data_IF_989034962050
#
_entry.id   IF_989034962050
#
_cell.length_a   1.000
_cell.length_b   1.000
_cell.length_c   1.000
_cell.angle_alpha   90.00
_cell.angle_beta   90.00
_cell.angle_gamma   90.00
#
_symmetry.space_group_name_H-M   'P 1'
#
loop_
_entity.id
_entity.type
_entity.pdbx_description
1 polymer ?
#
# COMPACT_ATOMS: atom_id res chain seq x y z
N UNK A 1 28.08 -15.15 -15.19
CA UNK A 1 27.20 -14.48 -14.70
C UNK A 1 26.56 -14.89 -13.51
N UNK A 2 27.62 -13.75 -12.88
CA UNK A 2 26.96 -13.46 -11.01
C UNK A 2 24.99 -13.91 -10.76
N UNK A 3 24.65 -15.02 -10.92
CA UNK A 3 23.30 -15.13 -10.31
C UNK A 3 22.65 -13.38 -8.97
N UNK A 4 22.55 -12.49 -9.46
CA UNK A 4 22.02 -11.54 -8.65
C UNK A 4 20.70 -11.96 -7.93
N UNK A 5 20.80 -11.80 -6.86
CA UNK A 5 19.28 -12.37 -5.80
C UNK A 5 18.75 -11.29 -6.26
N UNK A 6 17.51 -11.76 -6.78
CA UNK A 6 16.12 -10.75 -7.28
C UNK A 6 14.98 -11.17 -7.01
N UNK A 7 13.88 -10.70 -6.04
CA UNK A 7 12.66 -10.94 -6.20
C UNK A 7 11.60 -10.53 -7.14
N UNK A 8 10.68 -11.75 -7.34
CA UNK A 8 9.80 -11.51 -8.97
C UNK A 8 8.24 -10.62 -8.10
N UNK A 9 7.89 -10.23 -8.67
CA UNK A 9 6.69 -9.73 -8.29
C UNK A 9 5.58 -10.35 -7.67
N UNK A 10 5.47 -12.05 -8.25
CA UNK A 10 4.88 -13.05 -7.45
C UNK A 10 5.02 -13.25 -6.12
N UNK A 11 6.57 -13.08 -5.76
CA UNK A 11 7.51 -12.85 -4.36
C UNK A 11 6.81 -11.63 -3.63
N UNK A 12 6.75 -10.61 -4.46
CA UNK A 12 6.26 -9.26 -3.16
C UNK A 12 5.40 -9.51 -3.26
N UNK A 13 4.32 -10.09 -3.90
CA UNK A 13 2.75 -10.29 -3.48
C UNK A 13 2.16 -11.16 -2.36
N UNK A 14 2.87 -12.38 -2.30
CA UNK A 14 3.05 -13.38 -1.15
C UNK A 14 3.33 -12.80 -0.07
N UNK A 15 4.50 -12.15 0.15
CA UNK A 15 5.05 -11.31 0.79
C UNK A 15 4.31 -10.31 1.64
N UNK A 16 3.34 -9.59 0.70
CA UNK A 16 3.02 -8.56 0.90
C UNK A 16 1.35 -9.06 1.83
N UNK A 17 1.08 -10.09 1.00
CA UNK A 17 -0.06 -10.63 1.76
C UNK A 17 0.12 -11.13 3.43
N UNK A 18 1.14 -11.97 3.26
CA UNK A 18 1.77 -12.53 4.46
C UNK A 18 1.38 -11.66 5.66
N UNK A 19 2.26 -10.07 5.12
CA UNK A 19 2.63 -9.31 6.24
C UNK A 19 0.76 -8.63 6.80
N UNK A 20 0.11 -8.46 5.44
CA UNK A 20 -1.02 -7.71 5.87
C UNK A 20 -1.70 -8.98 7.17
N UNK A 21 -1.98 -10.39 6.56
CA UNK A 21 -2.50 -11.67 7.42
C UNK A 21 -1.71 -11.12 8.45
N UNK A 22 -0.62 -10.99 8.80
CA UNK A 22 -0.05 -10.25 10.41
C UNK A 22 -0.66 -9.40 10.78
N UNK A 23 -0.71 -8.73 9.89
CA UNK A 23 -0.98 -7.35 10.97
C UNK A 23 -2.69 -7.34 11.08
N UNK A 24 -3.51 -8.36 10.44
CA UNK A 24 -4.85 -8.45 10.85
C UNK A 24 -5.13 -9.06 12.00
N UNK A 25 -4.58 -10.28 11.95
CA UNK A 25 -4.10 -11.18 12.95
C UNK A 25 -4.05 -10.20 14.35
N UNK A 26 -3.02 -9.23 14.55
CA UNK A 26 -2.86 -8.54 15.24
C UNK A 26 -3.84 -7.70 15.91
N UNK A 27 -4.52 -7.11 14.82
CA UNK A 27 -5.89 -6.54 15.31
C UNK A 27 -6.92 -7.20 15.55
N UNK A 28 -7.08 -8.12 15.52
CA UNK A 28 -8.59 -9.15 15.53
C UNK A 28 -8.24 -10.38 16.65
N UNK A 29 -7.63 -11.40 16.89
CA UNK A 29 -7.41 -12.37 18.01
C UNK A 29 -6.04 -12.45 18.76
N UNK A 30 -4.91 -11.62 18.42
CA UNK A 30 -3.81 -12.06 18.91
C UNK A 30 -3.08 -10.33 19.06
N UNK A 31 -3.86 -9.33 19.42
CA UNK A 31 -3.71 -8.01 20.01
C UNK A 31 -2.49 -8.29 21.15
N UNK A 32 -1.84 -8.90 22.04
CA UNK A 32 -1.08 -8.99 22.75
C UNK A 32 0.22 -9.39 22.00
N UNK A 33 0.68 -9.96 20.57
CA UNK A 33 1.52 -10.29 20.03
C UNK A 33 1.72 -8.96 18.89
N UNK A 34 2.86 -7.70 19.39
CA UNK A 34 2.57 -6.79 19.04
C UNK A 34 3.71 -6.78 17.78
N UNK A 35 4.38 -7.46 17.62
CA UNK A 35 5.59 -7.99 16.65
C UNK A 35 4.92 -8.34 15.23
N UNK A 36 3.88 -8.62 15.20
CA UNK A 36 2.73 -8.76 14.03
C UNK A 36 2.43 -7.73 13.36
N UNK A 37 2.21 -6.45 13.86
CA UNK A 37 1.62 -5.57 13.54
C UNK A 37 2.71 -4.48 12.92
N UNK A 38 4.02 -4.98 14.04
CA UNK A 38 5.45 -4.13 13.20
C UNK A 38 5.76 -4.46 12.24
N UNK A 39 5.28 -6.29 12.10
CA UNK A 39 6.17 -6.69 10.71
C UNK A 39 4.90 -6.04 9.48
N UNK A 40 3.64 -6.37 10.39
CA UNK A 40 2.13 -5.66 8.83
C UNK A 40 2.55 -4.94 8.60
N UNK A 41 3.77 -3.29 9.12
CA UNK A 41 3.35 -2.40 8.52
C UNK A 41 4.24 -1.98 6.75
N UNK A 42 4.75 -3.18 7.01
CA UNK A 42 5.66 -3.81 5.46
C UNK A 42 4.68 -3.61 4.66
N UNK A 43 3.56 -3.92 4.86
CA UNK A 43 2.41 -4.83 3.30
C UNK A 43 1.98 -3.77 2.66
N UNK A 44 1.86 -2.29 3.64
CA UNK A 44 0.89 -1.65 2.15
C UNK A 44 2.23 -0.83 1.16
N UNK A 45 3.04 -0.40 2.04
CA UNK A 45 4.38 0.17 0.76
C UNK A 45 4.72 -1.10 -0.43
N UNK A 46 4.02 -2.24 0.16
CA UNK A 46 4.87 -3.09 -1.33
C UNK A 46 3.42 -3.06 -2.10
N UNK A 47 2.47 -3.08 -1.52
CA UNK A 47 1.05 -3.29 -2.44
C UNK A 47 1.06 -1.78 -2.96
N UNK A 48 1.61 -0.86 -2.55
CA UNK A 48 1.14 1.09 -3.44
C UNK A 48 2.57 0.88 -4.36
N UNK A 49 3.82 0.07 -3.90
CA UNK A 49 4.67 -0.41 -4.87
C UNK A 49 4.15 -1.45 -6.54
N UNK A 50 3.44 -2.32 -5.66
CA UNK A 50 3.02 -3.40 -6.74
C UNK A 50 1.86 -2.57 -7.75
N UNK A 51 1.03 -1.79 -7.60
CA UNK A 51 -0.10 -1.06 -7.68
C UNK A 51 0.39 -0.59 -9.05
N UNK A 52 1.43 0.70 -8.71
CA UNK A 52 2.07 1.30 -9.45
C UNK A 52 3.28 0.60 -10.40
N UNK A 53 3.40 -0.37 -10.62
CA UNK A 53 3.91 -1.61 -11.32
C UNK A 53 3.13 -1.78 -12.27
N UNK A 54 2.16 -2.71 -11.92
CA UNK A 54 0.82 -2.98 -12.40
C UNK A 54 -0.17 -2.11 -13.03
N UNK A 55 0.29 -0.49 -12.92
CA UNK A 55 -0.23 0.25 -14.11
C UNK A 55 0.76 0.51 -15.11
N UNK A 56 1.97 0.27 -14.71
CA UNK A 56 3.00 0.37 -16.07
C UNK A 56 3.04 -1.00 -16.94
N UNK A 57 2.27 -2.30 -16.19
CA UNK A 57 2.54 -3.11 -17.25
C UNK A 57 1.20 -3.93 -17.83
N UNK A 58 -0.03 -2.94 -17.71
CA UNK A 58 -1.34 -3.05 -17.63
C UNK A 58 -1.42 -2.82 -19.20
N UNK A 59 -2.13 -3.66 -19.74
CA UNK A 59 -2.89 -3.44 -21.32
C UNK A 59 -3.81 -2.70 -21.50
N UNK A 60 -4.63 -2.41 -20.43
CA UNK A 60 -5.61 -1.65 -20.21
C UNK A 60 -6.00 -1.09 -18.81
N UNK A 61 -5.92 -0.10 -18.79
CA UNK A 61 -6.10 0.84 -17.33
C UNK A 61 -7.98 0.81 -17.23
N UNK A 62 -8.52 1.00 -17.75
CA UNK A 62 -9.71 0.85 -17.60
C UNK A 62 -10.54 -0.38 -16.75
N UNK A 63 -9.73 -1.96 -17.93
CA UNK A 63 -10.25 -2.79 -17.25
C UNK A 63 -9.46 -3.28 -15.78
N UNK A 64 -8.35 -2.92 -15.29
CA UNK A 64 -7.61 -3.01 -14.00
C UNK A 64 -8.29 -1.69 -13.09
N UNK A 65 -8.34 -0.75 -13.12
CA UNK A 65 -9.46 0.19 -12.72
C UNK A 65 -10.60 -0.03 -12.06
N UNK A 66 -11.21 -0.66 -13.27
CA UNK A 66 -12.97 -1.64 -12.97
C UNK A 66 -12.59 -2.65 -12.00
N UNK A 67 -11.72 -3.59 -12.11
CA UNK A 67 -11.15 -4.72 -11.31
C UNK A 67 -10.87 -4.06 -9.59
N UNK A 68 -10.20 -3.57 -9.44
CA UNK A 68 -10.19 -2.38 -8.78
C UNK A 68 -11.26 -2.44 -7.29
N UNK A 69 -11.94 -1.28 -8.50
CA UNK A 69 -13.36 -0.73 -8.13
C UNK A 69 -14.57 -2.05 -7.35
N UNK A 70 -14.34 -2.89 -8.27
CA UNK A 70 -15.51 -4.56 -7.96
C UNK A 70 -14.65 -4.84 -6.76
N UNK A 71 -13.31 -4.99 -6.70
CA UNK A 71 -12.91 -5.85 -4.97
C UNK A 71 -13.22 -4.90 -4.22
N UNK A 72 -12.88 -3.95 -4.24
CA UNK A 72 -12.93 -2.80 -3.21
C UNK A 72 -14.63 -2.40 -2.90
N UNK A 73 -15.40 -2.60 -3.32
CA UNK A 73 -16.90 -2.49 -2.83
C UNK A 73 -17.07 -4.22 -2.43
N UNK A 74 -16.71 -5.30 -3.21
CA UNK A 74 -16.76 -6.64 -2.52
C UNK A 74 -15.88 -6.54 -1.09
N UNK A 75 -14.71 -5.61 -0.76
CA UNK A 75 -13.99 -6.10 0.38
C UNK A 75 -14.38 -5.57 1.37
N UNK A 76 -15.30 -4.43 1.11
CA UNK A 76 -16.19 -3.32 2.08
C UNK A 76 -16.64 -4.28 3.23
N UNK A 77 -17.56 -5.04 3.17
CA UNK A 77 -18.45 -5.97 4.14
C UNK A 77 -17.44 -6.46 4.88
N UNK A 78 -16.33 -7.61 4.71
CA UNK A 78 -15.39 -7.97 4.82
C UNK A 78 -14.83 -7.43 5.77
N UNK A 79 -14.64 -6.32 5.41
CA UNK A 79 -13.65 -5.12 6.07
C UNK A 79 -14.41 -4.35 7.26
N UNK A 80 -15.53 -3.78 7.17
CA UNK A 80 -16.72 -3.86 7.92
C UNK A 80 -16.48 -4.28 9.26
N UNK A 81 -16.94 -5.65 9.30
CA UNK A 81 -17.07 -6.63 9.96
C UNK A 81 -15.74 -6.97 10.76
N UNK A 82 -15.31 -6.62 10.11
CA UNK A 82 -13.64 -7.34 10.95
C UNK A 82 -12.85 -5.84 11.64
N UNK A 83 -13.10 -4.75 11.15
CA UNK A 83 -12.88 -3.55 11.94
C UNK A 83 -13.90 -2.88 12.65
N UNK A 84 -14.93 -3.00 12.25
CA UNK A 84 -16.08 -1.74 12.91
C UNK A 84 -17.02 -3.05 13.50
N UNK A 85 -17.37 -4.32 13.28
CA UNK A 85 -18.21 -5.24 14.06
C UNK A 85 -19.53 -5.10 13.58
N UNK A 86 -19.56 -4.43 12.64
CA UNK A 86 -21.00 -4.32 11.45
C UNK A 86 -20.59 -4.27 9.95
N UNK A 87 -21.97 -4.73 9.54
CA UNK A 87 -21.76 -4.91 8.01
C UNK A 87 -21.56 -3.32 7.12
N UNK A 88 -21.62 -2.60 7.97
CA UNK A 88 -21.56 -0.68 7.21
C UNK A 88 -20.83 -0.18 8.40
N UNK A 89 -19.53 0.22 8.37
CA UNK A 89 -18.78 1.17 8.84
C UNK A 89 -18.29 2.23 8.25
N UNK A 90 -18.46 3.42 7.78
CA UNK A 90 -18.87 4.46 6.54
C UNK A 90 -17.03 5.49 7.28
N UNK A 91 -16.65 5.12 8.26
CA UNK A 91 -15.47 5.67 9.31
C UNK A 91 -13.98 5.84 8.64
N UNK A 92 -14.06 4.33 8.00
CA UNK A 92 -12.92 3.99 7.51
C UNK A 92 -12.93 2.79 6.49
N UNK A 93 -12.54 3.14 5.33
CA UNK A 93 -12.43 2.60 3.98
C UNK A 93 -11.29 1.35 3.69
N UNK A 94 -11.68 0.39 3.39
CA UNK A 94 -10.34 -0.60 2.90
C UNK A 94 -9.51 -0.06 1.71
N UNK A 95 -8.04 -0.88 2.13
CA UNK A 95 -6.74 -0.25 1.27
C UNK A 95 -6.85 -0.13 -0.34
N UNK A 96 -8.19 -0.80 -1.13
CA UNK A 96 -8.49 -1.00 -1.99
C UNK A 96 -8.62 0.38 -2.48
N UNK A 97 -9.59 1.19 -2.30
CA UNK A 97 -10.43 2.65 -2.11
C UNK A 97 -8.42 4.01 -2.76
N UNK A 98 -7.35 3.50 -1.14
CA UNK A 98 -6.27 4.41 -1.24
C UNK A 98 -5.42 4.03 -2.61
N UNK A 99 -5.02 2.75 -2.90
CA UNK A 99 -5.03 2.32 -4.36
C UNK A 99 -5.65 2.57 -5.62
N UNK A 100 -6.94 2.87 -5.13
CA UNK A 100 -7.59 2.92 -6.48
C UNK A 100 -7.45 4.50 -6.59
N UNK A 101 -7.73 5.50 -5.98
CA UNK A 101 -7.57 7.15 -6.11
C UNK A 101 -6.04 7.71 -5.75
N UNK A 102 -4.86 6.78 -5.82
CA UNK A 102 -3.59 6.42 -6.24
C UNK A 102 -3.58 6.49 -7.05
N UNK A 103 -4.16 5.42 -8.51
CA UNK A 103 -3.63 5.18 -9.74
C UNK A 103 -4.47 5.43 -10.59
N UNK A 104 -5.80 6.25 -10.48
CA UNK A 104 -6.93 7.47 -10.70
C UNK A 104 -5.81 8.83 -10.98
N UNK A 105 -5.49 8.98 -9.74
CA UNK A 105 -3.92 10.29 -9.99
C UNK A 105 -3.33 10.47 -10.84
N UNK A 106 -1.95 9.38 -11.18
CA UNK A 106 -1.35 8.51 -11.77
C UNK A 106 -1.74 9.07 -13.02
N UNK A 107 -2.98 7.82 -13.52
CA UNK A 107 -3.81 8.54 -14.91
C UNK A 107 -4.35 9.67 -15.60
N UNK A 108 -4.76 10.44 -14.72
CA UNK A 108 -4.47 11.82 -15.00
C UNK A 108 -3.47 12.55 -15.20
N UNK A 109 -1.73 12.45 -14.33
CA UNK A 109 -0.58 12.84 -14.31
C UNK A 109 -0.59 12.75 -15.74
N UNK A 110 -0.39 11.06 -16.28
CA UNK A 110 0.42 10.66 -17.21
C UNK A 110 -0.38 11.51 -18.45
N UNK A 111 -1.92 11.44 -18.54
CA UNK A 111 -2.86 12.32 -19.62
C UNK A 111 -2.26 14.00 -19.55
N UNK A 112 -1.79 14.33 -18.68
CA UNK A 112 -1.84 15.74 -18.82
C UNK A 112 -0.17 15.91 -19.66
N UNK A 113 0.43 14.86 -19.00
CA UNK A 113 1.71 14.63 -19.53
C UNK A 113 2.22 14.43 -21.41
N UNK A 114 1.16 13.69 -21.76
CA UNK A 114 0.88 13.45 -22.84
C UNK A 114 0.17 14.82 -23.96
N UNK A 115 0.36 15.61 -23.24
CA UNK A 115 -0.10 16.59 -24.07
C UNK A 115 1.47 17.72 -24.49
N UNK A 116 2.16 17.06 -23.83
CA UNK A 116 3.74 17.88 -23.96
C UNK A 116 3.26 19.28 -23.49
N UNK A 117 2.69 19.57 -22.52
CA UNK A 117 2.45 21.07 -22.34
C UNK A 117 3.06 21.13 -20.77
N UNK A 118 4.48 21.94 -20.41
CA UNK A 118 4.88 21.78 -19.23
C UNK A 118 4.30 22.03 -17.99
N UNK A 119 3.62 23.48 -18.50
CA UNK A 119 3.64 24.19 -17.21
C UNK A 119 1.64 23.26 -16.66
N UNK A 120 0.93 22.74 -17.93
CA UNK A 120 -0.01 21.92 -18.12
C UNK A 120 -0.17 20.48 -16.64
N UNK A 121 1.68 19.76 -17.11
CA UNK A 121 1.98 18.96 -16.38
C UNK A 121 2.63 18.98 -15.15
N UNK A 122 2.69 19.91 -14.87
CA UNK A 122 3.34 20.77 -13.41
C UNK A 122 1.77 21.34 -12.72
N UNK A 123 0.76 21.62 -13.22
CA UNK A 123 -0.04 22.20 -12.34
C UNK A 123 -1.19 20.96 -12.20
N UNK A 124 -1.17 19.97 -13.16
CA UNK A 124 -2.06 18.90 -12.96
C UNK A 124 -0.88 18.06 -11.90
N UNK A 125 0.06 17.95 -12.14
CA UNK A 125 0.83 16.89 -10.64
C UNK A 125 0.42 17.68 -9.12
N UNK A 126 0.58 18.88 -9.23
CA UNK A 126 0.17 19.66 -7.89
C UNK A 126 -1.25 19.50 -7.43
N UNK A 127 -2.03 20.08 -8.59
CA UNK A 127 -4.04 19.52 -8.38
C UNK A 127 -3.90 17.89 -7.91
N UNK A 128 -3.64 17.11 -8.73
CA UNK A 128 -3.90 15.86 -8.08
C UNK A 128 -3.33 15.65 -6.58
N UNK A 129 -2.20 15.63 -6.15
CA UNK A 129 -1.48 15.80 -4.92
C UNK A 129 -2.12 16.21 -4.25
N UNK A 130 -2.57 17.58 -4.40
CA UNK A 130 -3.47 18.12 -3.41
C UNK A 130 -4.98 17.56 -3.16
N UNK A 131 -5.61 17.06 -4.26
CA UNK A 131 -7.15 16.22 -4.84
C UNK A 131 -6.84 15.10 -4.00
N UNK A 132 -5.38 14.18 -4.06
CA UNK A 132 -5.45 12.93 -3.61
C UNK A 132 -5.40 12.76 -2.38
N UNK A 133 -4.61 13.92 -1.38
CA UNK A 133 -4.71 14.13 0.07
C UNK A 133 -5.63 14.05 0.50
N UNK A 134 -6.62 15.14 0.23
CA UNK A 134 -7.58 15.51 0.35
C UNK A 134 -8.97 14.22 0.43
N UNK A 135 -8.87 14.03 -1.07
CA UNK A 135 -10.36 12.63 -1.39
C UNK A 135 -10.15 11.63 -0.24
N UNK A 136 -8.28 11.03 0.02
CA UNK A 136 -8.18 9.87 0.52
C UNK A 136 -8.32 10.17 2.26
N UNK A 137 -8.10 11.51 2.62
CA UNK A 137 -8.59 11.72 4.14
C UNK A 137 -9.76 12.10 4.24
N UNK A 138 -10.43 13.09 3.46
CA UNK A 138 -12.20 13.19 3.86
C UNK A 138 -12.86 11.85 3.35
N UNK A 139 -12.38 10.91 2.29
CA UNK A 139 -12.93 9.66 2.06
C UNK A 139 -12.99 8.47 3.39
N UNK A 140 -11.66 8.94 4.20
CA UNK A 140 -11.67 8.00 5.42
C UNK A 140 -10.64 6.86 4.61
N UNK A 141 -10.10 6.62 3.73
CA UNK A 141 -9.57 5.78 2.86
C UNK A 141 -8.41 5.26 4.20
N UNK A 142 -8.50 3.74 3.71
CA UNK A 142 -6.73 3.10 4.87
C UNK A 142 -5.48 3.92 4.33
N UNK A 143 -4.74 4.27 5.54
CA UNK A 143 -3.82 5.48 5.57
C UNK A 143 -4.05 6.50 4.97
N UNK A 144 -5.49 7.43 4.76
CA UNK A 144 -5.80 8.29 4.71
C UNK A 144 -5.18 8.83 3.45
N UNK A 145 -5.10 10.52 3.25
CA UNK A 145 -4.29 11.26 2.44
C UNK A 145 -3.01 10.60 1.88
N UNK A 146 -1.89 10.21 3.30
CA UNK A 146 -0.73 9.76 3.17
C UNK A 146 -0.94 8.51 2.66
N UNK A 147 -1.77 7.61 2.54
CA UNK A 147 -2.04 6.04 1.58
C UNK A 147 -1.60 6.64 0.18
N UNK A 148 -2.39 7.58 -0.57
CA UNK A 148 -2.33 8.12 -1.49
C UNK A 148 -1.50 8.32 -2.06
N UNK A 149 -0.90 9.57 -1.58
CA UNK A 149 0.70 10.06 -1.37
C UNK A 149 2.05 9.09 -1.52
N UNK A 150 1.51 7.88 -0.93
CA UNK A 150 2.29 6.68 -1.08
C UNK A 150 2.33 6.43 -2.45
N UNK A 151 1.32 6.38 -3.05
CA UNK A 151 1.29 5.79 -4.18
C UNK A 151 2.11 6.86 -5.42
N UNK A 152 1.81 7.89 -5.10
CA UNK A 152 2.30 8.90 -5.78
C UNK A 152 4.05 8.78 -5.77
N UNK A 153 4.45 8.86 -4.45
CA UNK A 153 5.66 8.71 -4.08
C UNK A 153 6.44 7.32 -5.03
N UNK A 154 5.79 6.48 -5.28
CA UNK A 154 6.30 5.38 -6.19
C UNK A 154 6.45 5.72 -7.66
N UNK A 155 5.31 6.37 -7.78
CA UNK A 155 5.38 6.95 -9.33
C UNK A 155 6.24 7.97 -9.77
N UNK A 156 6.48 9.02 -8.58
CA UNK A 156 7.32 9.97 -8.99
C UNK A 156 8.91 9.53 -8.83
N UNK A 157 9.00 8.58 -8.16
CA UNK A 157 10.34 7.89 -8.00
C UNK A 157 10.42 6.19 -8.18
N UNK A 158 10.03 6.10 -9.31
CA UNK A 158 9.59 4.80 -10.00
C UNK A 158 11.16 4.10 -10.51
N UNK A 159 12.09 5.38 -11.21
CA UNK A 159 13.31 5.00 -11.61
C UNK A 159 14.29 3.95 -10.92
N UNK A 160 14.98 3.20 -11.33
CA UNK A 160 16.20 2.53 -10.25
C UNK A 160 16.90 3.60 -10.25
N UNK A 161 17.39 5.00 -10.40
CA UNK A 161 18.44 5.65 -9.67
C UNK A 161 18.70 6.08 -8.17
N UNK A 162 19.49 6.43 -7.63
CA UNK A 162 20.03 5.94 -6.70
C UNK A 162 19.61 7.45 -5.63
N UNK A 163 18.77 8.77 -6.84
CA UNK A 163 18.37 9.28 -5.98
C UNK A 163 16.55 9.17 -6.25
N UNK A 164 16.24 8.81 -6.99
CA UNK A 164 14.91 7.63 -6.76
C UNK A 164 14.96 6.72 -5.38
N UNK A 165 15.89 5.85 -5.16
CA UNK A 165 15.91 5.32 -4.25
C UNK A 165 15.94 6.43 -2.75
N UNK A 166 16.56 7.10 -2.66
CA UNK A 166 16.47 8.48 -1.91
C UNK A 166 15.28 8.99 -1.80
N UNK A 167 14.54 9.44 -2.71
CA UNK A 167 13.25 10.35 -3.12
C UNK A 167 12.14 9.37 -1.97
N UNK A 168 12.24 8.04 -2.61
CA UNK A 168 11.05 6.88 -1.79
C UNK A 168 11.44 6.90 -0.25
N UNK A 169 12.83 6.64 -0.09
CA UNK A 169 12.87 6.83 1.43
C UNK A 169 12.68 7.79 2.18
N UNK A 170 12.93 9.42 1.91
CA UNK A 170 12.15 10.66 2.23
C UNK A 170 10.95 10.73 2.33
N UNK A 171 10.82 10.26 0.97
CA UNK A 171 8.95 10.43 0.99
C UNK A 171 8.38 9.48 2.18
N UNK A 172 8.77 8.28 2.36
CA UNK A 172 8.21 7.13 3.26
C UNK A 172 8.39 7.69 4.33
N UNK A 173 9.32 8.12 4.99
CA UNK A 173 9.71 8.51 6.08
C UNK A 173 8.71 9.78 6.89
N UNK A 174 8.54 10.90 5.68
CA UNK A 174 8.00 12.11 6.10
C UNK A 174 6.24 11.51 6.37
N UNK A 175 5.90 10.74 4.79
CA UNK A 175 4.41 9.70 5.13
C UNK A 175 4.15 9.23 6.60
N UNK A 176 5.00 8.75 6.80
CA UNK A 176 4.94 7.16 7.73
C UNK A 176 5.11 8.03 8.89
N UNK A 177 6.00 8.91 9.20
CA UNK A 177 6.58 8.84 10.82
C UNK A 177 6.36 10.20 10.50
N UNK A 178 5.83 11.18 10.08
CA UNK A 178 5.53 12.65 10.49
C UNK A 178 4.23 12.58 10.19
N UNK A 179 3.37 12.37 8.87
CA UNK A 179 2.44 12.42 8.87
C UNK A 179 1.34 12.16 9.80
N UNK A 180 1.48 10.48 9.45
CA UNK A 180 0.59 9.18 9.92
C UNK A 180 0.99 9.39 11.46
N UNK A 181 2.35 9.46 11.66
CA UNK A 181 2.95 9.34 13.10
C UNK A 181 2.98 7.77 13.97
N UNK A 182 1.97 7.89 14.95
CA UNK A 182 1.24 6.59 15.90
C UNK A 182 2.28 5.99 16.99
N UNK A 183 2.04 4.90 17.54
CA UNK A 183 3.17 4.37 18.95
C UNK A 183 4.48 4.72 18.72
N UNK A 184 5.08 5.45 19.58
CA UNK A 184 6.49 6.04 19.81
C UNK A 184 7.00 4.78 20.82
N UNK A 185 7.97 4.47 20.63
CA UNK A 185 8.68 3.10 21.29
C UNK A 185 9.72 3.48 21.84
N UNK A 186 10.67 3.56 23.24
CA UNK A 186 12.24 3.96 23.63
C UNK A 186 12.53 2.44 23.31
N UNK A 187 13.73 2.76 22.32
CA UNK A 187 14.31 1.72 22.41
C UNK A 187 15.64 2.17 22.07
N UNK A 188 16.84 1.42 23.28
CA UNK A 188 18.25 1.29 23.34
C UNK A 188 18.79 1.09 22.45
N UNK A 189 19.60 1.85 21.59
CA UNK A 189 20.75 1.44 20.00
C UNK A 189 22.13 1.88 21.16
N UNK A 190 22.96 1.14 21.16
CA UNK A 190 24.53 1.35 20.96
C UNK A 190 24.22 1.97 22.66
N UNK A 191 23.78 1.86 23.53
CA UNK A 191 23.92 2.80 24.78
C UNK A 191 23.01 4.26 24.73
N UNK A 192 22.16 4.33 23.91
CA UNK A 192 21.29 5.49 23.56
C UNK A 192 19.65 5.19 23.45
N UNK A 193 19.25 5.98 24.13
CA UNK A 193 17.66 5.91 23.81
C UNK A 193 17.36 6.50 22.70
N UNK A 194 16.63 6.00 21.57
CA UNK A 194 16.08 6.43 20.71
C UNK A 194 14.89 6.22 20.80
N UNK A 195 13.76 7.29 20.01
CA UNK A 195 12.43 7.06 20.09
C UNK A 195 12.21 6.42 18.34
N UNK A 196 11.31 5.17 18.58
CA UNK A 196 11.35 4.22 17.61
C UNK A 196 9.36 4.60 17.41
N UNK A 197 8.93 5.11 15.93
CA UNK A 197 8.05 5.46 15.84
C UNK A 197 7.40 3.78 15.17
N UNK A 198 6.44 3.52 15.69
CA UNK A 198 6.04 2.11 14.96
C UNK A 198 5.07 1.82 13.79
N UNK A 199 5.28 2.94 13.17
CA UNK A 199 4.44 3.02 11.46
C UNK A 199 5.77 3.96 10.56
N UNK A 200 6.94 4.46 11.33
CA UNK A 200 8.55 3.78 10.65
C UNK A 200 9.09 2.37 9.93
N UNK A 201 8.56 1.76 10.94
CA UNK A 201 8.67 0.44 10.27
C UNK A 201 8.74 0.23 8.80
N UNK A 202 7.22 0.71 8.29
CA UNK A 202 7.10 0.33 7.19
C UNK A 202 8.44 1.02 5.95
N UNK A 203 9.20 1.34 6.11
CA UNK A 203 10.36 1.81 5.43
C UNK A 203 11.05 0.93 5.26
N UNK A 204 11.13 -0.19 6.53
CA UNK A 204 11.63 -1.49 5.50
C UNK A 204 11.06 -2.70 4.52
N UNK A 205 9.83 -2.03 3.85
CA UNK A 205 9.20 -2.32 2.88
C UNK A 205 10.32 -2.04 1.66
N UNK A 206 11.18 -1.42 1.64
CA UNK A 206 12.15 -0.66 0.54
C UNK A 206 13.03 -1.56 0.45
N UNK A 207 13.57 -2.34 1.16
CA UNK A 207 14.46 -3.62 1.31
C UNK A 207 13.81 -4.61 -0.14
N UNK A 208 13.09 -5.33 0.06
CA UNK A 208 12.26 -6.15 -0.86
C UNK A 208 11.86 -5.43 -2.15
N UNK A 209 11.07 -4.20 -2.17
CA UNK A 209 11.42 -3.58 -3.24
C UNK A 209 12.24 -2.87 -4.22
N UNK A 210 13.47 -2.52 -3.33
CA UNK A 210 14.70 -2.85 -4.24
C UNK A 210 15.15 -3.30 -4.94
N UNK A 211 15.23 -4.93 -3.94
CA UNK A 211 15.63 -6.17 -4.53
C UNK A 211 14.85 -6.79 -5.81
N UNK A 212 13.46 -6.21 -6.39
CA UNK A 212 12.33 -6.12 -7.67
C UNK A 212 13.29 -5.54 -8.67
N UNK A 213 13.26 -6.56 -9.43
CA UNK A 213 14.19 -5.97 -10.61
C UNK A 213 12.98 -6.17 -12.21
N UNK A 214 12.04 -5.91 -12.10
CA UNK A 214 10.74 -5.85 -13.05
C UNK A 214 10.62 -7.76 -13.64
N UNK A 215 11.14 -8.31 -12.67
CA UNK A 215 10.65 -9.64 -13.13
C UNK A 215 8.89 -10.19 -12.66
N UNK A 216 8.46 -10.59 -13.56
CA UNK A 216 6.98 -10.89 -12.61
C UNK A 216 6.72 -12.05 -12.15
N UNK A 217 7.72 -13.46 -12.54
CA UNK A 217 7.77 -14.37 -11.73
C UNK A 217 6.80 -15.52 -12.07
N UNK A 218 5.58 -15.83 -11.36
CA UNK A 218 4.78 -16.67 -11.23
C UNK A 218 3.34 -16.09 -12.08
N UNK A 219 3.18 -16.22 -13.18
CA UNK A 219 1.73 -15.40 -13.46
C UNK A 219 0.74 -16.54 -14.35
N UNK A 220 0.18 -17.09 -13.22
CA UNK A 220 -0.85 -17.55 -14.10
C UNK A 220 -2.00 -16.50 -12.92
N UNK A 221 -3.07 -17.57 -14.38
CA UNK A 221 -4.86 -16.54 -14.04
C UNK A 221 -5.05 -17.38 -12.80
N UNK A 222 -4.78 -18.36 -12.49
CA UNK A 222 -5.26 -18.58 -11.34
C UNK A 222 -4.99 -17.86 -9.83
N UNK A 223 -3.16 -17.73 -10.09
CA UNK A 223 -2.72 -17.14 -8.68
C UNK A 223 -3.25 -15.28 -8.50
N UNK A 224 -2.95 -14.69 -9.85
CA UNK A 224 -3.95 -13.91 -9.84
C UNK A 224 -5.28 -13.45 -9.46
N UNK A 225 -5.94 -14.49 -9.61
CA UNK A 225 -7.68 -14.69 -8.46
C UNK A 225 -7.49 -14.99 -7.34
N UNK A 226 -6.76 -15.89 -7.00
CA UNK A 226 -6.19 -16.02 -5.34
C UNK A 226 -5.76 -15.28 -4.60
N UNK A 227 -4.75 -14.82 -5.21
CA UNK A 227 -4.67 -12.59 -4.59
C UNK A 227 -5.61 -11.66 -4.37
N UNK A 228 -6.33 -11.82 -5.26
CA UNK A 228 -7.68 -10.83 -5.30
C UNK A 228 -8.49 -11.45 -4.52
N UNK A 229 -8.96 -12.53 -4.21
CA UNK A 229 -9.88 -13.48 -3.42
C UNK A 229 -9.40 -13.31 -1.70
N UNK A 230 -7.76 -13.66 -1.76
CA UNK A 230 -7.15 -13.29 -0.97
C UNK A 230 -7.83 -12.16 0.81
N UNK A 231 -7.52 -11.45 -0.02
CA UNK A 231 -8.19 -9.85 0.81
C UNK A 231 -9.25 -10.02 1.21
N UNK A 232 -10.49 -10.19 0.37
CA UNK A 232 -11.85 -10.21 1.10
C UNK A 232 -11.64 -11.57 2.19
N UNK A 233 -11.08 -12.67 1.75
CA UNK A 233 -11.72 -13.92 2.16
C UNK A 233 -11.00 -13.93 3.66
N UNK A 234 -10.24 -13.58 4.13
CA UNK A 234 -9.24 -13.83 4.95
C UNK A 234 -10.00 -12.61 6.08
N UNK A 235 -10.07 -11.43 5.90
CA UNK A 235 -10.95 -10.56 6.72
C UNK A 235 -12.17 -10.61 6.62
N UNK A 236 -12.82 -12.05 6.19
CA UNK A 236 -14.18 -12.79 6.73
C UNK A 236 -13.70 -13.53 7.50
N UNK A 237 -12.49 -14.37 7.33
CA UNK A 237 -12.65 -15.63 8.08
C UNK A 237 -12.12 -14.98 9.58
N UNK A 238 -11.61 -13.92 9.86
CA UNK A 238 -11.33 -13.43 11.10
C UNK A 238 -11.94 -12.49 11.44
N UNK A 239 -12.87 -11.96 10.99
CA UNK A 239 -14.65 -11.50 11.45
C UNK A 239 -15.13 -12.54 12.08
N UNK A 240 -15.40 -13.49 11.50
CA UNK A 240 -16.19 -14.95 11.91
C UNK A 240 -15.53 -15.45 12.89
N UNK A 241 -14.07 -15.47 12.99
CA UNK A 241 -13.63 -16.19 14.17
C UNK A 241 -13.68 -15.49 15.54
N UNK A 242 -13.63 -13.80 15.35
CA UNK A 242 -13.46 -12.33 16.51
C UNK A 242 -15.12 -12.69 17.15
N UNK A 243 -16.18 -13.14 16.08
CA UNK A 243 -17.69 -13.47 16.67
C UNK A 243 -18.03 -14.82 17.46
N UNK A 244 -17.32 -15.58 17.31
CA UNK A 244 -17.23 -16.91 18.30
C UNK A 244 -16.31 -16.97 19.60
N UNK A 245 -15.62 -15.62 19.56
CA UNK A 245 -15.03 -15.28 21.02
C UNK A 245 -15.81 -14.32 21.87
#
# INVERSE_FOLDING_TARGET
MKKTFDLSAAALHILAMTFMLMDHLWATLLSSQMWLTHVGRLAFPIFAFLAVEGYFHTRSFKRYALRMLLFAMLSEVPFDLMYGGTVFYPVHQNVIWTLLLGLLGIRLMEAARAKGKRWLCILTCAAVVVLGFALGTLGMVDYYGAGVLTVFAFYFFRERKWWCLLGQLAALYWLNVVVLGGRIYPVTLFGREIELCEQGLALLALVPIWLYRGRQGHHSKAFQYACYAFYPAHMLVLALLTMIQ
#
